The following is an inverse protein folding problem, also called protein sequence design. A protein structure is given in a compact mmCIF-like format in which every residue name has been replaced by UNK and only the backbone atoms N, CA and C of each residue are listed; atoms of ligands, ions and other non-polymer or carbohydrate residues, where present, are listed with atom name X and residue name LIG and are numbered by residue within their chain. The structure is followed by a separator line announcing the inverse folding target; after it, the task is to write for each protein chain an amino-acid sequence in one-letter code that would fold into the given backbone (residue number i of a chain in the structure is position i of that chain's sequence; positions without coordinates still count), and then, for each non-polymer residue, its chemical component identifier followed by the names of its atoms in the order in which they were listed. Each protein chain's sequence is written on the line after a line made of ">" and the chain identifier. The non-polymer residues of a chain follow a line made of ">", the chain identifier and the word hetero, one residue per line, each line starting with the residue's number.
data_IF_998923201891
#
_entry.id   IF_998923201891
#
_cell.length_a   1.000
_cell.length_b   1.000
_cell.length_c   1.000
_cell.angle_alpha   90.00
_cell.angle_beta   90.00
_cell.angle_gamma   90.00
#
_symmetry.space_group_name_H-M   'P 1'
#
loop_
_entity.id
_entity.type
_entity.pdbx_description
1 polymer ?
#
# COMPACT_ATOMS: atom_id res chain seq x y z
N UNK A 1 -20.09 -17.75 33.80
CA UNK A 1 -20.07 -17.15 32.23
C UNK A 1 -19.22 -15.40 32.64
N UNK A 2 -18.12 -15.47 31.82
CA UNK A 2 -17.62 -14.64 32.23
C UNK A 2 -17.76 -13.65 30.82
N UNK A 3 -18.19 -12.16 31.52
CA UNK A 3 -18.01 -11.21 30.18
C UNK A 3 -16.90 -11.22 29.40
N UNK A 4 -17.17 -11.30 28.01
CA UNK A 4 -16.18 -10.94 26.75
C UNK A 4 -16.30 -9.77 27.05
N UNK A 5 -15.42 -8.69 27.64
CA UNK A 5 -15.76 -7.26 27.39
C UNK A 5 -15.10 -7.14 25.50
N UNK A 6 -16.37 -7.18 25.00
CA UNK A 6 -15.69 -6.52 23.70
C UNK A 6 -14.91 -5.39 23.38
N UNK A 7 -13.81 -5.63 23.03
CA UNK A 7 -12.24 -5.06 22.44
C UNK A 7 -12.98 -4.39 21.27
N UNK A 8 -14.07 -4.07 21.46
CA UNK A 8 -13.86 -3.06 20.31
C UNK A 8 -13.19 -1.65 19.92
N UNK A 9 -12.16 -1.69 19.63
CA UNK A 9 -11.56 -0.36 19.02
C UNK A 9 -12.27 -0.10 18.43
N UNK A 10 -13.12 1.38 18.33
CA UNK A 10 -13.76 1.72 17.10
C UNK A 10 -12.67 2.63 15.74
N UNK A 11 -12.58 2.04 14.76
CA UNK A 11 -11.41 2.66 14.27
C UNK A 11 -12.23 3.83 13.21
N UNK A 12 -11.70 4.73 13.40
CA UNK A 12 -11.93 6.22 13.34
C UNK A 12 -11.28 6.69 11.60
N UNK A 13 -11.83 6.57 11.07
CA UNK A 13 -11.24 7.07 9.19
C UNK A 13 -10.84 8.28 9.39
N UNK A 14 -9.95 8.74 9.58
CA UNK A 14 -8.77 9.91 9.29
C UNK A 14 -9.12 10.67 8.22
N UNK A 15 -9.56 12.37 8.14
CA UNK A 15 -9.83 12.96 6.89
C UNK A 15 -8.24 13.28 5.99
N UNK A 16 -7.58 13.11 6.97
CA UNK A 16 -5.97 13.58 6.51
C UNK A 16 -5.49 11.89 5.53
N UNK A 17 -4.33 12.68 4.48
CA UNK A 17 -3.50 11.08 3.77
C UNK A 17 -2.63 10.92 5.08
N UNK A 18 -2.31 9.49 5.36
CA UNK A 18 -1.39 8.98 6.20
C UNK A 18 -0.63 8.35 4.94
N UNK A 19 0.99 9.15 5.38
CA UNK A 19 2.16 8.75 5.25
C UNK A 19 3.50 8.09 5.97
N UNK A 20 3.45 6.88 6.54
CA UNK A 20 4.45 6.90 7.61
C UNK A 20 5.26 5.93 6.85
N UNK A 21 6.67 5.79 7.16
CA UNK A 21 7.90 5.04 7.29
C UNK A 21 7.35 3.50 6.60
N UNK A 22 6.06 2.99 7.58
CA UNK A 22 5.55 1.49 7.20
C UNK A 22 4.53 1.61 6.02
N UNK A 23 3.75 2.66 6.21
CA UNK A 23 3.00 2.89 5.08
C UNK A 23 3.37 4.13 4.60
N UNK A 24 4.78 3.78 3.37
CA UNK A 24 4.67 5.05 2.52
C UNK A 24 3.67 5.68 1.55
N UNK A 25 2.60 5.08 1.10
CA UNK A 25 1.32 5.05 0.38
C UNK A 25 0.02 4.79 1.56
N UNK A 26 -0.55 6.12 1.00
CA UNK A 26 -2.01 5.98 1.65
C UNK A 26 -2.86 5.50 0.74
N UNK A 27 -4.65 5.19 1.33
CA UNK A 27 -5.47 4.81 1.28
C UNK A 27 -6.39 5.69 -0.42
N UNK A 28 -5.50 6.51 -0.43
CA UNK A 28 -6.52 7.74 -1.32
C UNK A 28 -5.90 6.82 -2.66
N UNK A 29 -6.32 6.53 -3.79
CA UNK A 29 -5.75 5.87 -5.07
C UNK A 29 -5.33 7.78 -5.46
N UNK A 30 -6.12 8.65 -5.35
CA UNK A 30 -5.58 9.59 -6.79
C UNK A 30 -4.73 10.19 -5.73
N UNK A 31 -3.66 9.95 -4.49
CA UNK A 31 -2.95 10.68 -3.96
C UNK A 31 -1.70 10.07 -5.45
N UNK A 32 -0.91 11.82 -5.55
CA UNK A 32 0.89 11.86 -6.11
C UNK A 32 1.39 10.61 -5.68
N UNK A 33 1.57 10.41 -3.78
CA UNK A 33 2.28 9.14 -3.09
C UNK A 33 2.31 8.32 -4.21
N UNK A 34 1.14 7.55 -4.95
CA UNK A 34 1.23 7.15 -5.85
C UNK A 34 1.86 6.98 -7.23
N UNK A 35 2.55 8.04 -6.98
CA UNK A 35 3.19 8.32 -9.07
C UNK A 35 4.34 8.44 -7.96
N UNK A 36 5.34 7.52 -8.05
CA UNK A 36 7.19 6.88 -8.07
C UNK A 36 7.37 6.89 -9.03
N UNK A 37 7.29 8.05 -10.16
CA UNK A 37 7.81 7.82 -11.48
C UNK A 37 9.15 6.58 -11.41
N UNK A 38 10.40 7.18 -10.74
CA UNK A 38 11.67 5.82 -10.40
C UNK A 38 11.27 5.16 -10.39
N UNK A 39 10.50 4.61 -9.31
CA UNK A 39 9.90 3.11 -8.87
C UNK A 39 9.01 2.62 -10.02
N UNK A 40 7.88 2.82 -10.68
CA UNK A 40 7.32 2.67 -11.69
C UNK A 40 8.14 2.06 -13.04
N UNK A 41 9.50 2.83 -13.46
CA UNK A 41 10.37 2.57 -14.02
C UNK A 41 11.05 1.17 -13.87
N UNK A 42 11.39 1.21 -12.42
CA UNK A 42 12.50 -0.03 -12.32
C UNK A 42 11.81 -0.79 -12.22
N UNK A 43 10.31 -0.99 -11.41
CA UNK A 43 9.41 -2.36 -11.37
C UNK A 43 8.83 -2.57 -13.14
N UNK A 44 8.68 -1.53 -13.71
CA UNK A 44 8.47 -1.96 -15.53
C UNK A 44 9.62 -2.72 -16.09
N UNK A 45 11.14 -2.06 -16.03
CA UNK A 45 12.17 -3.06 -16.33
C UNK A 45 12.29 -4.30 -15.68
N UNK A 46 12.09 -4.91 -14.47
CA UNK A 46 11.65 -5.99 -13.76
C UNK A 46 10.57 -6.99 -14.14
N UNK A 47 9.67 -6.71 -14.60
CA UNK A 47 8.08 -6.85 -14.81
C UNK A 47 9.49 -7.31 -16.45
N UNK A 48 9.52 -6.65 -17.37
CA UNK A 48 10.12 -6.91 -18.71
C UNK A 48 11.25 -7.80 -18.97
N UNK A 49 12.30 -8.02 -17.75
CA UNK A 49 13.30 -9.38 -17.42
C UNK A 49 12.79 -10.17 -17.14
N UNK A 50 11.09 -10.61 -16.78
CA UNK A 50 10.33 -11.48 -15.97
C UNK A 50 10.90 -11.81 -14.18
N UNK A 51 11.64 -11.05 -14.13
CA UNK A 51 11.86 -10.87 -12.35
C UNK A 51 10.24 -11.12 -11.44
N UNK A 52 9.86 -10.04 -12.08
CA UNK A 52 8.22 -10.11 -11.30
C UNK A 52 7.10 -10.50 -12.00
N UNK A 53 5.96 -10.97 -11.78
CA UNK A 53 4.86 -10.86 -12.86
C UNK A 53 3.87 -9.65 -12.39
N UNK A 54 2.87 -9.63 -13.22
CA UNK A 54 2.08 -8.35 -13.47
C UNK A 54 1.46 -7.93 -12.08
N UNK A 55 1.04 -8.81 -11.51
CA UNK A 55 0.38 -8.75 -10.22
C UNK A 55 1.41 -8.41 -8.72
N UNK A 56 2.53 -9.15 -9.06
CA UNK A 56 3.99 -8.42 -8.02
C UNK A 56 3.97 -7.00 -8.26
N UNK A 57 4.10 -6.89 -9.68
CA UNK A 57 4.92 -5.47 -10.07
C UNK A 57 3.33 -4.40 -9.73
N UNK A 58 2.12 -4.83 -9.92
CA UNK A 58 1.36 -4.01 -9.34
C UNK A 58 0.66 -4.06 -8.16
N UNK A 59 1.10 -4.78 -7.20
CA UNK A 59 1.95 -4.68 -5.85
C UNK A 59 2.60 -3.73 -5.37
N UNK A 60 3.76 -4.01 -6.24
CA UNK A 60 5.22 -3.23 -5.82
C UNK A 60 4.77 -1.67 -5.89
N UNK A 61 4.41 -1.51 -7.08
CA UNK A 61 3.90 0.32 -7.47
C UNK A 61 2.79 0.57 -6.16
N UNK A 62 1.69 -0.53 -5.59
CA UNK A 62 1.35 0.07 -4.71
C UNK A 62 1.73 -0.64 -3.15
N UNK A 63 2.91 -0.11 -3.05
CA UNK A 63 3.29 -0.28 -1.89
C UNK A 63 3.11 -1.62 -1.01
N UNK A 64 1.88 -2.47 -1.54
CA UNK A 64 1.64 -3.63 -1.19
C UNK A 64 3.17 -4.91 -0.80
N UNK A 65 3.13 -5.68 0.08
CA UNK A 65 4.05 -6.64 0.02
C UNK A 65 3.67 -8.16 -1.19
N UNK A 66 4.59 -8.18 -2.09
CA UNK A 66 4.46 -9.57 -2.56
C UNK A 66 4.45 -10.72 -2.06
#
# INVERSE_FOLDING_TARGET
>A
MQPYGDNFIPVIPVDWKEHTAEHPFCCDPTCSCHEDESNIDRVYQEYQDGEVTEQEATYIVQGKTV
#
